data_IF_049335550477
#
_entry.id   IF_049335550477
#
_cell.length_a   1.000
_cell.length_b   1.000
_cell.length_c   1.000
_cell.angle_alpha   90.00
_cell.angle_beta   90.00
_cell.angle_gamma   90.00
#
_symmetry.space_group_name_H-M   'P 1'
#
loop_
_entity.id
_entity.type
_entity.pdbx_description
1 polymer ?
#
# COMPACT_ATOMS: atom_id res chain seq x y z
N UNK A 1 5.86 9.91 -17.01
CA UNK A 1 4.80 11.31 -15.84
C UNK A 1 6.14 11.20 -15.02
N UNK A 2 5.81 12.84 -14.46
CA UNK A 2 6.24 13.09 -13.63
C UNK A 2 5.94 12.75 -12.04
N UNK A 3 6.55 12.62 -11.15
CA UNK A 3 6.94 12.01 -9.94
C UNK A 3 5.84 13.08 -9.14
N UNK A 4 4.99 14.05 -9.44
CA UNK A 4 3.77 15.02 -9.06
C UNK A 4 2.50 14.33 -9.90
N UNK A 5 2.56 13.89 -11.02
CA UNK A 5 1.58 13.33 -11.75
C UNK A 5 1.39 11.68 -11.36
N UNK A 6 2.60 11.07 -10.49
CA UNK A 6 2.28 9.72 -10.29
C UNK A 6 0.88 9.74 -8.98
N UNK A 7 2.11 10.56 -7.86
CA UNK A 7 1.33 10.92 -6.72
C UNK A 7 -0.49 11.46 -6.92
N UNK A 8 -0.79 12.03 -7.82
CA UNK A 8 -1.65 12.61 -7.98
C UNK A 8 -2.66 11.21 -8.61
N UNK A 9 -1.63 10.62 -9.63
CA UNK A 9 -3.02 9.31 -9.82
C UNK A 9 -3.09 8.27 -8.78
N UNK A 10 -2.42 8.31 -8.11
CA UNK A 10 -2.30 6.85 -6.99
C UNK A 10 -2.98 7.71 -5.54
N UNK A 11 -3.27 9.17 -5.95
CA UNK A 11 -4.00 9.25 -4.96
C UNK A 11 -3.28 9.50 -2.91
N UNK A 12 -1.85 9.80 -3.47
CA UNK A 12 -0.92 10.47 -2.55
C UNK A 12 -0.53 11.57 -2.61
N UNK A 13 0.26 11.78 -1.33
CA UNK A 13 0.40 13.07 -1.05
C UNK A 13 2.36 13.65 -1.87
N UNK A 14 2.71 14.27 -2.45
CA UNK A 14 3.87 14.33 -2.72
C UNK A 14 4.67 15.72 -1.99
N UNK A 15 3.59 16.43 -1.56
CA UNK A 15 4.22 17.70 -0.92
C UNK A 15 4.83 16.74 0.51
N UNK A 16 3.69 15.94 1.14
CA UNK A 16 4.29 15.62 2.57
C UNK A 16 5.47 14.59 2.28
N UNK A 17 5.30 13.90 1.17
CA UNK A 17 6.47 13.06 0.99
C UNK A 17 7.83 13.38 0.54
N UNK A 18 8.03 14.94 -0.09
CA UNK A 18 8.90 15.90 -0.69
C UNK A 18 9.74 15.80 0.35
N UNK A 19 8.59 16.66 1.63
CA UNK A 19 8.84 17.80 3.16
C UNK A 19 9.81 16.21 3.62
N UNK A 20 9.22 15.25 3.69
CA UNK A 20 10.53 13.95 4.27
C UNK A 20 11.59 13.69 4.06
N UNK A 21 11.48 14.10 2.72
CA UNK A 21 12.87 13.01 2.06
C UNK A 21 12.89 14.41 0.63
N UNK A 22 13.49 15.67 1.26
CA UNK A 22 13.73 16.64 0.14
C UNK A 22 14.82 16.26 -1.56
N UNK A 23 14.32 14.98 -1.71
CA UNK A 23 15.36 14.28 -2.63
C UNK A 23 13.98 13.95 -3.95
N UNK A 24 13.85 14.67 -5.30
CA UNK A 24 12.59 13.34 -6.08
C UNK A 24 13.77 12.45 -6.57
N UNK A 25 14.97 12.24 -6.68
CA UNK A 25 15.59 10.85 -7.38
C UNK A 25 15.27 10.11 -6.21
N UNK A 26 15.41 9.99 -5.12
CA UNK A 26 15.56 9.31 -3.94
C UNK A 26 14.12 8.65 -3.81
N UNK A 27 13.09 9.47 -4.08
CA UNK A 27 11.56 9.35 -3.86
C UNK A 27 11.28 8.43 -5.32
N UNK A 28 11.98 8.85 -5.81
CA UNK A 28 11.37 7.90 -7.12
C UNK A 28 12.18 6.40 -6.74
N UNK A 29 13.60 6.35 -6.75
CA UNK A 29 13.90 5.13 -6.40
C UNK A 29 13.03 3.91 -4.91
N UNK A 30 12.90 4.48 -4.15
CA UNK A 30 11.85 4.04 -3.15
C UNK A 30 10.96 3.60 -4.07
N UNK A 31 9.85 4.30 -4.82
CA UNK A 31 8.55 3.95 -5.28
C UNK A 31 8.92 3.22 -6.74
N UNK A 32 9.94 2.85 -6.89
CA UNK A 32 10.15 1.81 -8.08
C UNK A 32 10.31 0.76 -7.81
N UNK A 33 10.74 0.53 -6.14
CA UNK A 33 11.12 -0.82 -5.95
C UNK A 33 9.56 -1.23 -5.49
N UNK A 34 8.88 -0.37 -5.05
CA UNK A 34 7.50 -1.13 -4.62
C UNK A 34 6.87 -2.13 -5.02
N UNK A 35 6.62 -2.56 -6.64
CA UNK A 35 6.61 -4.09 -7.02
C UNK A 35 7.09 -5.15 -6.35
N UNK A 36 8.39 -4.78 -6.15
CA UNK A 36 9.05 -5.92 -5.30
C UNK A 36 9.01 -6.63 -4.07
N UNK A 37 7.73 -5.40 -3.92
CA UNK A 37 7.66 -5.41 -2.16
C UNK A 37 6.87 -6.64 -1.83
N UNK A 38 7.15 -7.60 -0.63
CA UNK A 38 6.27 -8.96 -0.87
C UNK A 38 4.71 -8.68 0.04
N UNK A 39 4.57 -7.75 0.35
CA UNK A 39 3.94 -7.61 1.40
C UNK A 39 2.28 -7.52 0.84
N UNK A 40 1.81 -7.01 -0.20
CA UNK A 40 0.71 -7.44 -0.51
C UNK A 40 0.36 -8.97 -1.01
N UNK A 41 1.39 -9.37 -1.43
CA UNK A 41 1.21 -10.61 -1.62
C UNK A 41 1.21 -11.78 -0.68
N UNK A 42 1.84 -11.93 -0.02
CA UNK A 42 1.46 -12.32 1.91
C UNK A 42 0.10 -12.24 2.37
N UNK A 43 0.01 -11.06 1.99
CA UNK A 43 -1.89 -10.67 2.52
C UNK A 43 -2.90 -10.96 1.79
N UNK A 44 -2.44 -11.02 0.64
CA UNK A 44 -3.53 -11.87 -0.53
C UNK A 44 -3.24 -13.62 -0.44
N UNK A 45 -2.62 -14.10 0.05
CA UNK A 45 -2.12 -15.32 0.81
C UNK A 45 -2.89 -15.79 1.68
N UNK A 46 -2.71 -15.23 3.02
CA UNK A 46 -2.67 -14.84 4.57
C UNK A 46 -3.80 -15.59 4.51
N UNK A 47 -4.57 -13.98 3.67
CA UNK A 47 -6.51 -14.24 3.22
C UNK A 47 -6.89 -15.64 2.83
N UNK A 48 -6.64 -15.42 1.65
CA UNK A 48 -6.76 -16.63 0.72
C UNK A 48 -6.79 -18.05 1.73
N UNK A 49 -5.63 -17.96 2.44
CA UNK A 49 -5.40 -19.39 3.63
C UNK A 49 -6.02 -19.01 4.80
N UNK A 50 -6.68 -17.94 5.14
CA UNK A 50 -7.51 -17.89 6.20
C UNK A 50 -6.28 -17.58 7.62
N UNK A 51 -5.07 -17.20 7.06
CA UNK A 51 -4.35 -17.43 8.08
C UNK A 51 -4.69 -16.09 8.79
N UNK A 52 -4.80 -15.86 10.14
CA UNK A 52 -5.00 -14.26 10.37
C UNK A 52 -4.09 -14.02 10.95
N UNK A 53 -3.39 -14.75 11.57
CA UNK A 53 -1.84 -13.93 12.03
C UNK A 53 -0.90 -13.17 11.01
N UNK A 54 -0.96 -14.03 9.90
CA UNK A 54 0.01 -13.66 8.90
C UNK A 54 -0.67 -12.59 8.12
N UNK A 55 -2.52 -12.52 7.89
CA UNK A 55 -3.09 -11.68 7.46
C UNK A 55 -2.81 -9.75 8.41
N UNK A 56 -3.00 -9.95 9.58
CA UNK A 56 -2.71 -8.95 10.14
C UNK A 56 -1.10 -8.51 10.14
N UNK A 57 -0.42 -9.22 10.45
CA UNK A 57 1.46 -8.54 10.31
C UNK A 57 1.49 -8.46 8.69
N UNK A 58 1.10 -9.10 7.58
CA UNK A 58 1.03 -8.45 6.27
C UNK A 58 0.65 -7.15 6.20
N UNK A 59 -0.76 -6.96 6.42
CA UNK A 59 -1.49 -5.67 6.56
C UNK A 59 -0.76 -4.54 7.32
N UNK A 60 -0.51 -4.82 8.33
CA UNK A 60 0.41 -4.08 8.66
C UNK A 60 1.96 -3.46 8.31
N UNK A 61 2.50 -4.27 8.02
CA UNK A 61 3.71 -3.80 6.70
C UNK A 61 3.13 -3.56 5.84
N UNK A 62 2.06 -3.47 4.85
CA UNK A 62 1.69 -2.76 3.49
C UNK A 62 1.22 -1.84 4.23
N UNK A 63 0.44 -1.61 5.05
CA UNK A 63 0.17 0.07 5.69
C UNK A 63 1.43 0.77 6.08
N UNK A 64 2.18 0.13 6.56
CA UNK A 64 3.45 1.12 6.98
C UNK A 64 4.35 1.58 5.35
N UNK A 65 4.63 0.59 4.42
CA UNK A 65 5.19 1.07 3.14
C UNK A 65 4.42 2.14 2.71
N UNK A 66 3.32 1.55 2.18
CA UNK A 66 2.10 2.96 2.13
C UNK A 66 1.99 4.31 2.51
N UNK A 67 2.17 4.24 4.14
CA UNK A 67 2.51 5.21 4.43
C UNK A 67 4.14 5.96 3.95
N UNK A 68 5.00 5.57 4.55
CA UNK A 68 6.36 5.74 4.10
C UNK A 68 6.74 6.11 3.08
N UNK A 69 5.72 5.76 1.91
CA UNK A 69 5.64 6.47 0.63
C UNK A 69 4.92 7.23 0.50
N UNK A 70 4.25 7.91 1.07
CA UNK A 70 2.99 8.60 0.57
C UNK A 70 2.08 8.11 -0.24
N UNK A 71 1.48 6.88 -0.30
CA UNK A 71 0.44 6.58 -1.17
C UNK A 71 -0.77 6.51 0.15
N UNK A 72 -1.32 7.69 0.33
CA UNK A 72 -2.40 7.76 1.14
C UNK A 72 -3.84 6.63 0.97
N UNK A 73 -4.09 6.48 -0.71
CA UNK A 73 -5.08 5.87 -0.94
C UNK A 73 -4.88 4.14 -0.46
N UNK A 74 -3.74 4.14 -0.90
CA UNK A 74 -3.09 2.46 -0.41
C UNK A 74 -3.03 2.47 0.81
N UNK A 75 -3.07 3.20 1.83
CA UNK A 75 -2.33 3.34 3.27
C UNK A 75 -3.96 3.18 3.97
N UNK A 76 -4.66 3.85 3.57
CA UNK A 76 -6.26 4.33 4.11
C UNK A 76 -6.75 2.48 3.92
N UNK A 77 -6.54 2.31 2.87
CA UNK A 77 -7.50 1.21 2.36
C UNK A 77 -6.46 -0.24 3.59
N UNK A 78 -5.41 -0.36 3.40
CA UNK A 78 -4.68 -1.53 4.34
C UNK A 78 -4.80 -0.83 5.76
N UNK A 79 -5.14 -0.12 6.25
CA UNK A 79 -4.96 0.47 7.44
C UNK A 79 -6.87 0.04 7.99
N UNK A 80 -7.75 0.06 7.14
CA UNK A 80 -8.94 -0.23 7.46
C UNK A 80 -8.76 -1.82 7.20
N UNK A 81 -8.12 -2.84 6.89
CA UNK A 81 -8.34 -4.09 6.95
C UNK A 81 -7.55 -4.90 7.54
N UNK A 82 -6.05 -3.98 8.42
CA UNK A 82 -5.32 -4.23 9.10
C UNK A 82 -5.92 -4.43 10.76
N UNK A 83 -6.64 -3.07 11.00
CA UNK A 83 -7.62 -2.69 12.14
C UNK A 83 -9.03 -3.72 12.13
N UNK A 84 -9.60 -4.27 10.75
CA UNK A 84 -10.50 -5.32 10.76
C UNK A 84 -9.97 -6.66 11.22
N UNK A 85 -8.66 -7.48 10.96
CA UNK A 85 -8.34 -8.67 11.42
C UNK A 85 -7.06 -8.05 12.51
N UNK A 86 -7.27 -7.24 13.41
CA UNK A 86 -5.96 -7.00 14.90
C UNK A 86 -6.98 -7.69 15.58
N UNK A 87 -5.74 -8.52 16.48
CA UNK A 87 -6.32 -9.76 17.10
C UNK A 87 -5.43 -10.89 17.49
N UNK A 88 -5.34 -11.18 16.46
CA UNK A 88 -5.91 -11.55 15.02
C UNK A 88 -6.90 -11.92 15.40
N UNK A 89 -7.42 -11.90 14.30
CA UNK A 89 -8.98 -12.38 14.31
C UNK A 89 -9.72 -12.46 12.60
N UNK A 90 -10.76 -13.12 12.01
CA UNK A 90 -11.22 -13.63 10.45
C UNK A 90 -11.45 -12.01 10.65
N UNK A 91 -11.60 -11.74 9.15
CA UNK A 91 -12.66 -10.81 8.16
C UNK A 91 -13.38 -10.73 8.13
N UNK A 92 -13.97 -10.45 9.13
CA UNK A 92 -15.39 -10.60 8.71
C UNK A 92 -16.28 -9.84 7.53
N UNK A 93 -15.42 -8.60 7.17
CA UNK A 93 -16.18 -7.37 6.44
C UNK A 93 -15.27 -7.43 4.99
N UNK A 94 -15.78 -8.57 4.08
CA UNK A 94 -14.94 -8.78 3.17
C UNK A 94 -15.24 -7.41 1.76
N UNK A 95 -15.59 -7.04 2.05
CA UNK A 95 -15.90 -5.36 1.20
C UNK A 95 -14.03 -4.29 1.45
N UNK A 96 -13.58 -4.96 2.43
CA UNK A 96 -12.71 -4.42 2.33
C UNK A 96 -11.57 -4.70 2.18
N UNK A 97 -11.57 -6.03 1.44
CA UNK A 97 -10.36 -6.11 0.36
C UNK A 97 -10.32 -5.68 -0.74
N UNK A 98 -11.57 -5.45 -1.78
CA UNK A 98 -11.55 -4.54 -3.11
C UNK A 98 -10.80 -3.22 -3.02
N UNK A 99 -10.76 -2.09 -2.13
CA UNK A 99 -9.83 -0.89 -1.89
C UNK A 99 -8.60 -1.15 -1.90
N UNK A 100 -8.28 -2.47 -1.15
CA UNK A 100 -6.45 -2.67 -1.29
C UNK A 100 -6.18 -3.18 -2.43
N UNK A 101 -7.27 -4.08 -3.25
CA UNK A 101 -6.66 -4.70 -4.65
C UNK A 101 -6.78 -3.66 -5.52
N UNK A 102 -7.57 -2.70 -5.22
CA UNK A 102 -7.54 -1.29 -6.41
C UNK A 102 -6.06 -0.74 -6.05
N UNK A 103 -6.12 -0.01 -5.17
CA UNK A 103 -5.29 0.61 -4.81
C UNK A 103 -3.82 0.25 -5.28
N UNK A 104 -3.36 -0.80 -4.96
CA UNK A 104 -2.37 -1.83 -5.00
C UNK A 104 -2.41 -1.94 -6.50
N UNK A 105 -3.15 -2.24 -7.57
CA UNK A 105 -3.08 -2.20 -8.84
C UNK A 105 -2.84 -0.98 -9.45
N UNK A 106 -3.50 0.22 -8.93
CA UNK A 106 -3.25 1.45 -9.57
C UNK A 106 -1.47 2.04 -9.27
N UNK A 107 -1.20 1.76 -8.25
CA UNK A 107 0.34 2.01 -8.44
C UNK A 107 0.98 1.16 -9.00
N UNK A 108 0.78 -0.03 -9.24
CA UNK A 108 1.37 -0.80 -9.91
C UNK A 108 1.63 -0.35 -11.81
N UNK A 109 0.70 0.02 -11.83
CA UNK A 109 -0.08 0.41 -13.46
C UNK A 109 0.83 2.04 -13.49
N UNK A 110 0.95 2.92 -12.65
CA UNK A 110 1.47 3.85 -12.31
C UNK A 110 2.90 3.94 -12.31
N UNK A 111 3.45 3.05 -11.88
CA UNK A 111 5.29 2.72 -11.85
C UNK A 111 5.73 2.75 -12.67
N UNK A 112 4.77 1.57 -13.75
CA UNK A 112 5.04 1.49 -15.16
C UNK A 112 5.09 2.73 -16.38
N UNK A 113 4.84 3.65 -15.48
CA UNK A 113 5.05 4.82 -16.70
C UNK A 113 5.80 6.25 -16.31
N UNK A 114 6.31 5.93 -15.17
CA UNK A 114 7.83 6.64 -14.81
C UNK A 114 8.88 6.28 -14.83
#
# INVERSE_FOLDING_TARGET
MTLQEFYARVGGDYSATHSRRPSEALIKKFVLKYPGDPSFEQLRAALDAQDWELAFRASHTLKGVAQNLGMDRLYKAAAALCDAVRGPKPLEDASLWPPVLAAHEEVLAAVREL
#
